data_IF_351760763470
#
_entry.id   IF_351760763470
#
_cell.length_a   1.000
_cell.length_b   1.000
_cell.length_c   1.000
_cell.angle_alpha   90.00
_cell.angle_beta   90.00
_cell.angle_gamma   90.00
#
_symmetry.space_group_name_H-M   'P 1'
#
loop_
_entity.id
_entity.type
_entity.pdbx_description
1 polymer ?
#
# COMPACT_ATOMS: atom_id res chain seq x y z
N UNK A 1 -16.93 13.83 -9.22
CA UNK A 1 -17.21 12.87 -8.21
C UNK A 1 -17.97 14.19 -7.48
N UNK A 2 -18.64 13.24 -6.57
CA UNK A 2 -19.14 14.83 -5.33
C UNK A 2 -18.20 14.18 -4.37
N UNK A 3 -18.43 15.71 -3.05
CA UNK A 3 -17.91 14.92 -1.86
C UNK A 3 -18.36 13.99 -0.92
N UNK A 4 -19.19 13.68 -0.90
CA UNK A 4 -20.34 12.82 -0.51
C UNK A 4 -19.97 11.45 -1.16
N UNK A 5 -19.46 11.38 -1.92
CA UNK A 5 -19.29 9.74 -2.58
C UNK A 5 -17.89 9.28 -2.55
N UNK A 6 -17.13 10.44 -2.15
CA UNK A 6 -15.67 10.22 -1.80
C UNK A 6 -15.60 9.33 -0.39
N UNK A 7 -16.26 10.26 0.39
CA UNK A 7 -16.09 10.00 2.20
C UNK A 7 -17.14 8.73 1.58
N UNK A 8 -17.91 8.58 1.23
CA UNK A 8 -19.01 7.36 1.27
C UNK A 8 -17.89 5.68 0.74
N UNK A 9 -17.18 6.46 -0.43
CA UNK A 9 -15.99 4.90 -1.10
C UNK A 9 -14.96 4.71 0.44
N UNK A 10 -14.81 5.91 1.12
CA UNK A 10 -13.87 5.90 2.43
C UNK A 10 -14.42 4.62 3.67
N UNK A 11 -15.90 5.08 3.98
CA UNK A 11 -16.63 4.45 4.94
C UNK A 11 -16.69 3.02 4.25
N UNK A 12 -16.73 2.84 3.12
CA UNK A 12 -16.72 1.56 2.25
C UNK A 12 -15.97 0.81 2.71
N UNK A 13 -14.26 1.35 2.13
CA UNK A 13 -13.20 0.93 2.17
C UNK A 13 -12.73 0.51 3.61
N UNK A 14 -13.53 1.16 4.60
CA UNK A 14 -13.72 0.92 6.26
C UNK A 14 -13.59 -0.45 6.64
N UNK A 15 -15.69 -0.65 5.92
CA UNK A 15 -15.81 -1.46 6.04
C UNK A 15 -15.54 -2.99 6.00
N UNK A 16 -15.19 -2.95 4.62
CA UNK A 16 -14.75 -3.87 3.97
C UNK A 16 -13.22 -4.61 4.67
N UNK A 17 -12.06 -3.61 5.47
CA UNK A 17 -11.13 -3.72 6.04
C UNK A 17 -11.32 -4.26 7.24
N UNK A 18 -12.13 -3.62 8.14
CA UNK A 18 -12.90 -4.11 9.83
C UNK A 18 -13.51 -5.76 9.14
N UNK A 19 -14.09 -5.65 8.69
CA UNK A 19 -14.55 -7.55 8.34
C UNK A 19 -13.95 -8.23 7.74
N UNK A 20 -12.77 -7.66 7.19
CA UNK A 20 -11.47 -8.82 6.40
C UNK A 20 -10.50 -9.06 8.09
N UNK A 21 -10.36 -7.90 8.60
CA UNK A 21 -9.74 -8.49 9.57
C UNK A 21 -10.20 -9.14 10.51
N UNK A 22 -11.20 -9.36 10.86
CA UNK A 22 -12.15 -10.40 12.20
C UNK A 22 -11.75 -11.79 11.02
N UNK A 23 -12.09 -12.40 9.45
CA UNK A 23 -12.13 -13.40 8.52
C UNK A 23 -10.56 -13.39 8.94
N UNK A 24 -9.30 -12.68 8.87
CA UNK A 24 -7.35 -12.99 8.85
C UNK A 24 -7.46 -13.33 10.09
N UNK A 25 -8.06 -12.69 11.31
CA UNK A 25 -7.92 -12.96 12.61
C UNK A 25 -8.26 -14.45 13.04
N UNK A 26 -9.42 -15.07 12.27
CA UNK A 26 -10.32 -15.93 11.95
C UNK A 26 -9.01 -17.65 11.73
N UNK A 27 -8.09 -16.83 10.55
CA UNK A 27 -7.33 -17.81 9.91
C UNK A 27 -7.95 -18.25 8.86
N UNK A 28 -8.87 -17.27 8.35
CA UNK A 28 -9.84 -17.56 6.74
C UNK A 28 -9.08 -16.34 5.51
N UNK A 29 -7.56 -17.24 5.61
CA UNK A 29 -7.18 -16.25 4.71
C UNK A 29 -7.85 -16.05 3.06
N UNK A 30 -8.65 -16.96 2.73
CA UNK A 30 -8.82 -16.56 1.17
C UNK A 30 -10.28 -16.11 1.79
N UNK A 31 -11.02 -16.07 2.27
CA UNK A 31 -12.27 -15.47 2.44
C UNK A 31 -11.71 -14.31 2.76
N UNK A 32 -10.67 -13.82 3.62
CA UNK A 32 -10.55 -12.12 3.33
C UNK A 32 -9.83 -11.75 2.30
N UNK A 33 -8.52 -12.57 1.81
CA UNK A 33 -8.69 -11.80 0.48
C UNK A 33 -9.48 -11.37 -0.18
N UNK A 34 -10.33 -11.57 -0.79
CA UNK A 34 -11.35 -11.19 -1.81
C UNK A 34 -11.53 -9.73 -1.33
N UNK A 35 -11.88 -9.91 0.03
CA UNK A 35 -12.46 -8.34 0.73
C UNK A 35 -11.71 -7.86 0.66
N UNK A 36 -10.45 -8.02 1.07
CA UNK A 36 -9.12 -6.55 0.88
C UNK A 36 -8.87 -6.47 -0.67
N UNK A 37 -9.17 -7.20 -1.58
CA UNK A 37 -9.29 -6.65 -2.65
C UNK A 37 -9.63 -6.07 -3.22
N UNK A 38 -11.36 -6.27 -2.85
CA UNK A 38 -12.31 -5.07 -2.77
C UNK A 38 -12.29 -3.77 -1.88
N UNK A 39 -11.18 -3.93 -1.15
CA UNK A 39 -10.87 -2.92 0.06
C UNK A 39 -9.85 -1.92 -0.98
N UNK A 40 -8.79 -2.56 -1.93
CA UNK A 40 -7.96 -1.88 -2.70
C UNK A 40 -8.50 -1.21 -3.51
N UNK A 41 -9.31 -1.59 -4.51
CA UNK A 41 -10.06 -1.75 -5.24
C UNK A 41 -10.77 0.09 -5.17
N UNK A 42 -11.85 -0.27 -3.93
CA UNK A 42 -12.20 0.89 -3.46
C UNK A 42 -11.11 2.30 -3.29
N UNK A 43 -9.74 2.18 -2.78
CA UNK A 43 -8.77 2.94 -2.25
C UNK A 43 -8.19 3.98 -3.36
N UNK A 44 -8.35 2.59 -4.99
CA UNK A 44 -7.43 3.06 -6.03
C UNK A 44 -8.59 4.10 -6.88
N UNK A 45 -9.66 4.14 -6.57
CA UNK A 45 -10.62 5.33 -7.00
C UNK A 45 -10.40 6.27 -6.36
N UNK A 46 -10.09 6.54 -5.08
CA UNK A 46 -9.86 7.34 -4.21
C UNK A 46 -8.26 8.04 -4.57
N UNK A 47 -7.27 7.40 -5.21
CA UNK A 47 -6.38 8.09 -5.43
C UNK A 47 -6.70 8.75 -6.53
N UNK A 48 -7.50 8.30 -7.99
CA UNK A 48 -8.00 9.45 -8.83
C UNK A 48 -7.86 10.85 -8.51
N UNK A 49 -8.52 10.93 -7.23
CA UNK A 49 -9.16 12.13 -6.67
C UNK A 49 -8.56 12.81 -5.77
N UNK A 50 -7.09 12.42 -5.52
CA UNK A 50 -5.58 12.61 -4.86
C UNK A 50 -6.14 14.09 -4.05
N UNK A 51 -6.38 15.35 -4.63
CA UNK A 51 -6.46 16.90 -4.41
C UNK A 51 -7.77 16.83 -3.74
N UNK A 52 -8.71 16.71 -3.97
CA UNK A 52 -10.40 16.46 -3.21
C UNK A 52 -10.31 15.65 -2.22
N UNK A 53 -9.98 14.55 -1.98
CA UNK A 53 -9.29 13.99 -0.84
C UNK A 53 -8.50 14.23 0.10
N UNK A 54 -7.36 14.99 -0.17
CA UNK A 54 -6.63 15.98 1.16
C UNK A 54 -7.97 16.89 1.58
N UNK A 55 -8.27 18.01 0.65
CA UNK A 55 -9.42 18.57 0.85
C UNK A 55 -10.47 18.50 1.61
N UNK A 56 -10.63 17.31 1.54
CA UNK A 56 -11.81 16.48 2.68
C UNK A 56 -11.04 16.09 3.67
N UNK A 57 -10.08 16.06 3.88
CA UNK A 57 -9.37 15.40 5.10
C UNK A 57 -9.11 13.84 5.06
N UNK A 58 -9.53 13.20 3.86
CA UNK A 58 -9.64 11.68 3.90
C UNK A 58 -8.20 10.98 3.85
N UNK A 59 -7.88 10.30 4.59
CA UNK A 59 -6.44 9.82 5.01
C UNK A 59 -5.75 8.61 3.43
N UNK A 60 -5.89 9.59 2.50
CA UNK A 60 -5.77 8.42 0.99
C UNK A 60 -4.82 7.44 0.74
N UNK A 61 -3.46 8.67 1.01
CA UNK A 61 -1.84 7.79 1.59
C UNK A 61 -1.99 6.55 2.20
N UNK A 62 -2.92 6.67 3.98
CA UNK A 62 -2.58 5.37 4.63
C UNK A 62 -3.77 4.75 4.40
N UNK A 63 -4.62 4.33 4.07
CA UNK A 63 -5.34 3.74 3.47
C UNK A 63 -4.92 2.89 2.62
N UNK A 64 -3.94 3.47 1.53
CA UNK A 64 -3.81 3.15 0.19
C UNK A 64 -2.55 1.88 0.92
N UNK A 65 -1.44 2.66 2.09
CA UNK A 65 -0.67 1.50 2.47
C UNK A 65 -1.17 0.64 3.12
N UNK A 66 -2.14 0.89 4.14
CA UNK A 66 -3.00 -0.20 4.69
C UNK A 66 -3.28 -1.65 3.65
N UNK A 67 -4.12 -1.16 2.66
CA UNK A 67 -4.97 -2.04 1.87
C UNK A 67 -3.59 -3.14 1.55
N UNK A 68 -2.65 -2.46 0.77
CA UNK A 68 -1.24 -3.49 0.07
C UNK A 68 -1.17 -4.14 1.18
N UNK A 69 -0.82 -3.73 2.72
CA UNK A 69 -0.34 -4.14 3.42
C UNK A 69 -0.93 -5.39 4.06
N UNK A 70 -2.25 -5.20 4.22
CA UNK A 70 -3.34 -6.24 4.30
C UNK A 70 -3.41 -7.47 3.23
N UNK A 71 -3.72 -7.10 2.07
CA UNK A 71 -2.93 -8.21 1.18
C UNK A 71 -1.86 -8.64 0.95
N UNK A 72 -0.19 -8.04 1.16
CA UNK A 72 0.90 -8.87 1.08
C UNK A 72 1.02 -9.49 2.93
N UNK A 73 0.31 -9.40 3.72
CA UNK A 73 0.01 -10.41 5.33
C UNK A 73 -0.70 -11.43 4.64
N UNK A 74 -2.08 -11.54 4.10
CA UNK A 74 -2.80 -11.95 3.55
C UNK A 74 -1.81 -13.68 2.67
N UNK A 75 -1.41 -12.31 1.69
CA UNK A 75 -0.60 -13.93 0.73
C UNK A 75 0.47 -14.12 1.44
N UNK A 76 1.19 -13.76 1.99
CA UNK A 76 2.53 -14.44 2.97
C UNK A 76 1.50 -15.42 3.99
N UNK A 77 0.37 -15.64 4.71
CA UNK A 77 -0.25 -16.84 5.32
C UNK A 77 -1.03 -17.78 4.65
N UNK A 78 -0.62 -17.15 2.89
CA UNK A 78 -1.12 -18.27 2.08
C UNK A 78 -0.17 -18.94 1.16
N UNK A 79 1.15 -18.27 1.77
CA UNK A 79 2.20 -18.58 0.94
C UNK A 79 2.83 -18.16 -0.48
N UNK A 80 2.18 -17.19 -0.78
CA UNK A 80 2.19 -16.88 -2.28
C UNK A 80 3.20 -15.51 -2.02
N UNK A 81 3.95 -15.77 -1.60
CA UNK A 81 5.46 -14.86 -1.30
C UNK A 81 5.59 -14.00 -3.07
N UNK A 82 5.37 -14.06 -3.79
CA UNK A 82 5.33 -13.43 -5.29
C UNK A 82 4.30 -12.38 -5.06
N UNK A 83 2.59 -12.49 -4.76
CA UNK A 83 2.05 -11.62 -4.63
C UNK A 83 2.36 -10.44 -3.38
N UNK A 84 3.30 -11.21 -2.57
CA UNK A 84 3.01 -10.07 -1.32
C UNK A 84 4.54 -9.68 -1.63
N UNK A 85 5.66 -9.41 -2.43
CA UNK A 85 6.56 -8.77 -3.06
C UNK A 85 5.50 -7.58 -3.68
N UNK A 86 4.62 -8.18 -4.86
CA UNK A 86 3.62 -7.23 -5.47
C UNK A 86 3.64 -6.28 -5.17
N UNK A 87 2.44 -7.03 -3.62
CA UNK A 87 2.11 -5.41 -2.61
C UNK A 87 2.58 -4.56 -2.20
N UNK A 88 3.67 -5.17 -1.72
CA UNK A 88 4.73 -4.31 -0.88
C UNK A 88 5.91 -3.14 -1.97
N UNK A 89 6.19 -3.50 -3.05
CA UNK A 89 7.04 -2.79 -3.91
C UNK A 89 5.46 -1.59 -4.40
N UNK A 90 3.97 -2.05 -4.55
CA UNK A 90 3.26 -1.09 -5.12
C UNK A 90 3.33 0.02 -4.33
N UNK A 91 3.10 -0.19 -2.83
CA UNK A 91 3.40 0.85 -1.75
C UNK A 91 5.18 1.75 -1.92
N UNK A 92 5.35 1.28 -2.19
CA UNK A 92 7.05 1.95 -2.93
C UNK A 92 7.02 2.85 -3.92
N UNK A 93 6.34 2.20 -4.98
CA UNK A 93 6.28 3.08 -5.98
C UNK A 93 5.34 4.60 -5.99
N UNK A 94 4.32 3.93 -5.50
CA UNK A 94 3.14 5.03 -4.87
C UNK A 94 3.33 5.91 -4.10
N UNK A 95 4.42 5.73 -2.99
CA UNK A 95 4.81 6.84 -2.35
C UNK A 95 6.27 7.99 -3.28
N UNK A 96 6.83 6.76 -3.95
CA UNK A 96 7.89 7.34 -4.79
C UNK A 96 7.22 8.36 -5.94
N UNK A 97 6.31 7.89 -6.07
CA UNK A 97 5.35 8.72 -7.66
C UNK A 97 4.54 10.26 -6.34
N UNK A 98 4.23 10.21 -5.73
CA UNK A 98 4.01 11.46 -4.40
C UNK A 98 5.25 11.92 -4.00
N UNK A 99 6.48 11.67 -3.87
CA UNK A 99 7.43 12.70 -3.54
C UNK A 99 7.68 13.13 -5.49
N UNK A 100 7.42 12.62 -5.92
CA UNK A 100 7.82 13.36 -7.38
C UNK A 100 6.99 14.38 -8.18
N UNK A 101 5.54 13.98 -7.99
CA UNK A 101 4.54 14.93 -8.39
C UNK A 101 3.34 15.55 -7.83
N UNK A 102 3.53 15.05 -6.32
CA UNK A 102 2.18 15.13 -5.68
C UNK A 102 2.83 16.95 -4.78
N UNK A 103 1.88 18.10 -4.83
CA UNK A 103 2.21 19.27 -3.64
C UNK A 103 1.94 18.46 -2.62
N UNK A 104 2.51 17.94 -1.50
CA UNK A 104 2.35 17.40 -0.23
C UNK A 104 3.23 17.59 0.57
N UNK A 105 2.95 17.27 1.61
CA UNK A 105 3.50 17.46 2.82
C UNK A 105 4.92 16.23 2.64
N UNK A 106 5.66 16.79 2.46
CA UNK A 106 7.12 15.72 2.11
C UNK A 106 7.79 14.93 2.93
N UNK A 107 7.59 15.59 4.40
CA UNK A 107 7.66 14.98 5.49
C UNK A 107 7.40 13.69 5.97
N UNK A 108 5.57 13.83 5.35
CA UNK A 108 4.65 12.57 5.80
C UNK A 108 4.98 11.72 5.11
N UNK A 109 5.52 11.43 3.55
CA UNK A 109 5.71 10.55 2.57
C UNK A 109 6.91 10.22 2.75
N UNK A 110 8.08 10.63 3.20
CA UNK A 110 9.44 10.36 3.80
C UNK A 110 9.75 9.41 4.92
N UNK A 111 8.65 9.73 6.00
CA UNK A 111 8.47 9.00 6.94
C UNK A 111 7.80 7.76 6.49
N UNK A 112 6.76 7.46 5.82
CA UNK A 112 5.60 6.39 5.25
C UNK A 112 7.28 5.66 4.75
N UNK A 113 7.67 6.20 3.11
CA UNK A 113 8.60 5.61 2.48
C UNK A 113 9.59 4.87 3.32
N UNK A 114 9.95 5.68 4.38
CA UNK A 114 11.20 4.70 5.21
C UNK A 114 10.38 3.81 6.26
N UNK A 115 9.27 3.81 6.38
CA UNK A 115 8.70 2.54 6.76
C UNK A 115 8.05 1.50 6.01
N UNK A 116 7.74 1.61 4.79
CA UNK A 116 7.85 1.22 3.47
C UNK A 116 8.83 0.35 3.16
N UNK A 117 9.84 0.61 3.39
CA UNK A 117 11.76 0.24 3.00
C UNK A 117 11.41 -0.50 3.68
N UNK A 118 11.66 -0.52 5.33
CA UNK A 118 11.90 -1.24 6.07
C UNK A 118 10.89 -2.39 6.42
N UNK A 119 9.95 -2.54 6.25
CA UNK A 119 8.83 -3.63 5.99
C UNK A 119 9.29 -4.16 4.71
N UNK A 120 9.69 -3.82 3.65
CA UNK A 120 9.87 -4.90 2.58
C UNK A 120 11.06 -5.16 2.72
N UNK A 121 12.28 -5.00 3.22
CA UNK A 121 13.48 -5.15 3.45
C UNK A 121 13.30 -6.48 4.85
N UNK A 122 12.37 -6.87 5.28
CA UNK A 122 12.05 -7.32 6.81
C UNK A 122 11.24 -8.79 6.20
N UNK A 123 10.30 -8.21 4.95
CA UNK A 123 9.49 -9.36 3.98
C UNK A 123 11.02 -10.05 3.24
N UNK A 124 11.46 -9.48 2.61
CA UNK A 124 12.46 -10.11 1.88
C UNK A 124 13.46 -11.21 2.44
N UNK A 125 13.94 -10.52 3.92
CA UNK A 125 14.40 -11.50 4.21
C UNK A 125 14.29 -12.57 5.21
N UNK A 126 12.72 -12.44 5.56
CA UNK A 126 12.27 -13.93 6.04
C UNK A 126 11.43 -14.63 4.61
N UNK A 127 11.56 -14.02 4.05
CA UNK A 127 11.06 -15.14 2.55
C UNK A 127 12.10 -15.83 1.41
N UNK A 128 13.47 -15.67 1.99
CA UNK A 128 14.99 -16.38 1.62
C UNK A 128 14.78 -15.37 -0.21
N UNK A 129 13.65 -14.18 -0.41
CA UNK A 129 14.16 -13.69 -1.33
C UNK A 129 15.52 -13.30 -2.28
N UNK A 130 15.75 -13.89 -3.27
CA UNK A 130 17.64 -14.05 -3.89
C UNK A 130 18.00 -12.83 -3.94
N UNK A 131 18.98 -13.03 -2.99
CA UNK A 131 20.03 -11.47 -2.75
C UNK A 131 20.06 -10.62 -4.28
N UNK A 132 20.39 -11.10 -5.38
CA UNK A 132 20.52 -10.02 -6.24
C UNK A 132 19.23 -9.64 -6.88
N UNK A 133 17.53 -10.09 -6.75
CA UNK A 133 16.62 -9.42 -7.06
C UNK A 133 16.37 -8.44 -6.00
N UNK A 134 17.05 -8.66 -4.42
CA UNK A 134 16.57 -7.12 -3.62
C UNK A 134 17.60 -6.18 -3.89
N UNK A 135 18.30 -6.51 -4.46
CA UNK A 135 19.98 -5.88 -4.57
C UNK A 135 18.99 -4.52 -5.78
N UNK A 136 19.31 -5.50 -7.06
CA UNK A 136 18.65 -4.71 -8.06
C UNK A 136 17.56 -3.86 -8.14
N UNK A 137 16.25 -4.36 -6.93
CA UNK A 137 15.27 -3.05 -6.72
C UNK A 137 15.58 -2.55 -5.69
N UNK A 138 16.71 -2.24 -4.68
CA UNK A 138 17.29 -0.90 -4.19
C UNK A 138 17.79 -0.40 -4.65
N UNK A 139 18.81 -0.48 -5.70
CA UNK A 139 19.75 0.11 -6.89
C UNK A 139 18.63 0.49 -7.27
N UNK A 140 17.58 -0.09 -8.06
CA UNK A 140 16.72 0.67 -9.40
C UNK A 140 15.98 1.88 -8.25
N UNK A 141 15.47 1.49 -7.00
CA UNK A 141 14.66 2.53 -6.74
C UNK A 141 15.71 3.33 -5.85
N UNK A 142 16.73 3.27 -5.39
CA UNK A 142 17.71 4.73 -5.09
C UNK A 142 17.81 5.44 -6.37
N UNK A 143 17.96 4.71 -7.70
CA UNK A 143 18.47 5.43 -8.79
C UNK A 143 16.89 6.54 -9.13
N UNK A 144 16.11 6.22 -8.78
CA UNK A 144 14.67 6.95 -9.21
C UNK A 144 14.39 7.95 -7.58
N UNK A 145 15.45 7.65 -7.08
CA UNK A 145 15.28 8.76 -5.91
C UNK A 145 16.93 10.05 -5.43
N UNK A 146 17.55 9.44 -6.75
CA UNK A 146 18.60 10.49 -6.40
C UNK A 146 18.99 11.02 -8.09
N UNK A 147 18.50 10.77 -9.37
CA UNK A 147 18.69 11.12 -10.52
C UNK A 147 18.01 12.42 -10.84
N UNK A 148 17.58 13.03 -9.60
CA UNK A 148 16.72 14.18 -9.55
C UNK A 148 17.14 15.31 -8.98
N UNK A 149 18.29 15.31 -8.67
CA UNK A 149 19.17 16.59 -7.87
C UNK A 149 20.17 16.97 -8.84
#
# INVERSE_FOLDING_TARGET
>A
MANSDLRAIERYWQTLTLSSNLLYNADKFEEALLSYQCALASVELLNNHLTDCIYLEVPVIQVYIISCNNLANTYIALGDFEQADRMLKRVLYYLLHLVVHAQLDQNEIQSELKRATSAYQQFAEKTNMEKPKRALFFDLFKEQLFERE
#
